data_IF_980920684488
#
_entry.id   IF_980920684488
#
_cell.length_a   1.000
_cell.length_b   1.000
_cell.length_c   1.000
_cell.angle_alpha   90.00
_cell.angle_beta   90.00
_cell.angle_gamma   90.00
#
_symmetry.space_group_name_H-M   'P 1'
#
loop_
_entity.id
_entity.type
_entity.pdbx_description
1 polymer ?
#
# COMPACT_ATOMS: atom_id res chain seq x y z
N UNK A 1 13.32 4.95 -86.92
CA UNK A 1 11.94 6.08 -86.11
C UNK A 1 11.42 5.67 -84.81
N UNK A 2 11.80 6.85 -83.99
CA UNK A 2 10.75 6.56 -82.49
C UNK A 2 9.88 5.76 -82.11
N UNK A 3 9.58 5.23 -81.19
CA UNK A 3 10.28 5.33 -79.78
C UNK A 3 8.97 5.07 -78.83
N UNK A 4 9.42 4.00 -77.77
CA UNK A 4 8.61 3.95 -76.38
C UNK A 4 9.23 3.79 -75.05
N UNK A 5 9.62 5.33 -74.68
CA UNK A 5 9.69 5.71 -73.19
C UNK A 5 9.32 4.66 -72.17
N UNK A 6 9.32 3.69 -71.51
CA UNK A 6 8.53 3.44 -70.60
C UNK A 6 8.29 3.39 -69.65
N UNK A 7 6.99 3.26 -68.65
CA UNK A 7 6.08 4.41 -67.90
C UNK A 7 7.11 3.91 -66.23
N UNK A 8 6.89 4.93 -65.53
CA UNK A 8 7.44 5.36 -64.56
C UNK A 8 6.84 4.22 -63.09
N UNK A 9 7.27 2.85 -63.06
CA UNK A 9 6.30 2.30 -61.75
C UNK A 9 7.08 3.16 -60.68
N UNK A 10 5.40 3.16 -59.49
CA UNK A 10 5.61 3.56 -58.38
C UNK A 10 6.57 2.73 -57.02
N UNK A 11 7.86 3.15 -56.67
CA UNK A 11 8.24 2.49 -55.76
C UNK A 11 7.31 3.01 -54.69
N UNK A 12 6.20 1.45 -54.17
CA UNK A 12 5.74 1.65 -53.29
C UNK A 12 7.19 1.64 -51.88
N UNK A 13 6.80 2.52 -50.97
CA UNK A 13 8.16 2.69 -49.74
C UNK A 13 7.36 1.47 -48.55
N UNK A 14 7.81 0.23 -48.81
CA UNK A 14 7.32 -0.79 -47.29
C UNK A 14 8.69 0.18 -46.35
N UNK A 15 7.99 0.91 -45.50
CA UNK A 15 8.68 1.33 -44.62
C UNK A 15 8.72 -0.20 -43.71
N UNK A 16 9.77 -0.15 -43.64
CA UNK A 16 10.10 -1.07 -42.57
C UNK A 16 10.29 -0.79 -41.48
N UNK A 17 9.44 -0.93 -40.59
CA UNK A 17 9.44 -0.41 -38.69
C UNK A 17 10.29 -1.96 -38.58
N UNK A 18 11.20 -1.22 -38.62
CA UNK A 18 12.02 -2.06 -37.95
C UNK A 18 11.90 -2.11 -36.48
N UNK A 19 10.45 -3.15 -35.85
CA UNK A 19 10.68 -2.97 -34.18
C UNK A 19 11.74 -3.50 -33.84
N UNK A 20 12.41 -2.47 -32.90
CA UNK A 20 13.85 -2.99 -32.58
C UNK A 20 13.27 -4.18 -31.23
N UNK A 21 13.61 -5.35 -31.76
CA UNK A 21 12.97 -6.68 -30.87
C UNK A 21 14.39 -6.85 -29.72
N UNK A 22 14.50 -5.97 -28.53
CA UNK A 22 15.16 -6.30 -27.70
C UNK A 22 15.04 -7.84 -26.99
N UNK A 23 15.64 -8.55 -27.70
CA UNK A 23 16.18 -10.23 -27.95
C UNK A 23 17.18 -9.75 -27.17
N UNK A 24 17.57 -10.49 -25.86
CA UNK A 24 18.16 -11.82 -25.50
C UNK A 24 18.93 -11.49 -23.76
N UNK A 25 17.52 -11.40 -22.84
CA UNK A 25 18.45 -12.25 -21.61
C UNK A 25 18.64 -13.47 -21.69
N UNK A 26 19.50 -13.32 -21.53
CA UNK A 26 20.26 -15.08 -21.82
C UNK A 26 19.50 -15.68 -20.55
N UNK A 27 19.21 -16.87 -21.04
CA UNK A 27 18.37 -17.84 -19.92
C UNK A 27 18.89 -17.92 -18.72
N UNK A 28 18.37 -17.48 -17.61
CA UNK A 28 19.01 -17.96 -15.98
C UNK A 28 18.72 -19.65 -16.05
N UNK A 29 20.06 -19.41 -15.27
CA UNK A 29 20.51 -20.86 -14.77
C UNK A 29 19.34 -20.93 -13.68
N UNK A 30 18.83 -23.08 -14.00
CA UNK A 30 17.44 -23.38 -13.44
C UNK A 30 17.59 -22.66 -11.92
N UNK A 31 18.33 -22.89 -11.04
CA UNK A 31 17.98 -22.15 -9.49
C UNK A 31 17.85 -20.91 -9.67
N UNK A 32 17.88 -19.71 -10.46
CA UNK A 32 17.98 -18.16 -10.53
C UNK A 32 16.42 -18.29 -11.05
N UNK A 33 16.20 -18.86 -12.15
CA UNK A 33 14.29 -19.03 -12.94
C UNK A 33 13.81 -19.32 -11.72
N UNK A 34 13.95 -20.12 -11.33
CA UNK A 34 12.88 -20.69 -9.94
C UNK A 34 12.42 -19.86 -8.73
N UNK A 35 13.51 -18.78 -8.29
CA UNK A 35 13.87 -17.76 -7.54
C UNK A 35 13.04 -16.48 -7.89
N UNK A 36 13.77 -16.18 -9.52
CA UNK A 36 12.78 -15.33 -9.86
C UNK A 36 11.35 -15.30 -10.16
N UNK A 37 10.86 -16.46 -10.61
CA UNK A 37 9.26 -16.70 -10.63
C UNK A 37 8.57 -16.81 -9.21
N UNK A 38 9.22 -16.82 -8.19
CA UNK A 38 8.75 -17.28 -6.90
C UNK A 38 8.90 -15.75 -6.81
N UNK A 39 9.69 -14.78 -6.78
CA UNK A 39 9.47 -13.20 -6.33
C UNK A 39 8.73 -12.75 -6.71
N UNK A 40 8.95 -13.16 -8.44
CA UNK A 40 7.75 -12.50 -9.63
C UNK A 40 5.97 -12.66 -8.54
N UNK A 41 5.99 -14.28 -8.74
CA UNK A 41 4.79 -14.78 -7.88
C UNK A 41 4.58 -13.71 -6.62
N UNK A 42 5.31 -13.61 -5.67
CA UNK A 42 5.45 -12.53 -4.45
C UNK A 42 4.82 -10.97 -4.58
N UNK A 43 5.39 -10.17 -5.70
CA UNK A 43 5.24 -9.19 -5.60
C UNK A 43 4.02 -8.84 -6.24
N UNK A 44 3.14 -10.09 -6.98
CA UNK A 44 1.66 -9.56 -7.89
C UNK A 44 0.62 -10.55 -7.07
N UNK A 45 0.88 -11.56 -6.34
CA UNK A 45 -0.18 -11.84 -5.25
C UNK A 45 -0.58 -11.20 -4.34
N UNK A 46 0.84 -10.18 -3.60
CA UNK A 46 0.67 -9.42 -2.48
C UNK A 46 0.35 -8.14 -2.70
N UNK A 47 -0.73 -7.39 -2.11
CA UNK A 47 -0.63 -6.11 -2.22
C UNK A 47 -0.14 -4.96 -1.68
N UNK A 48 0.32 -5.57 -0.12
CA UNK A 48 1.67 -5.29 0.57
C UNK A 48 2.50 -5.87 0.65
N UNK A 49 3.50 -5.14 0.35
CA UNK A 49 5.08 -5.66 0.18
C UNK A 49 6.19 -4.23 1.10
N UNK A 50 6.42 -4.81 1.72
CA UNK A 50 7.68 -3.67 2.61
C UNK A 50 8.80 -4.14 2.84
N UNK A 51 9.84 -3.40 2.04
CA UNK A 51 10.95 -3.78 1.80
C UNK A 51 12.17 -3.00 2.53
N UNK A 52 12.74 -3.85 4.06
CA UNK A 52 13.41 -3.68 4.62
C UNK A 52 15.35 -4.12 4.49
N UNK A 53 15.98 -3.20 4.81
CA UNK A 53 17.19 -4.01 4.91
C UNK A 53 17.85 -4.11 6.05
N UNK A 54 17.91 -5.59 6.40
CA UNK A 54 18.63 -6.21 7.60
C UNK A 54 19.91 -5.72 7.46
N UNK A 55 20.81 -5.19 8.44
CA UNK A 55 22.29 -5.51 8.95
C UNK A 55 22.40 -6.94 9.18
N UNK A 56 23.51 -6.86 10.20
CA UNK A 56 23.58 -8.17 11.27
C UNK A 56 22.40 -8.94 11.66
N UNK A 57 22.12 -9.72 11.25
CA UNK A 57 20.78 -10.56 12.23
C UNK A 57 21.21 -11.99 12.50
N UNK A 58 21.22 -12.30 13.82
CA UNK A 58 21.21 -13.92 14.14
C UNK A 58 20.15 -14.48 13.93
N UNK A 59 20.12 -15.71 13.75
CA UNK A 59 18.88 -16.77 13.39
C UNK A 59 18.22 -16.80 14.65
N UNK A 60 18.38 -15.83 15.90
CA UNK A 60 17.48 -16.43 17.51
C UNK A 60 16.81 -14.76 16.91
N UNK A 61 17.54 -13.88 16.09
CA UNK A 61 16.29 -12.79 16.18
C UNK A 61 15.55 -12.43 15.07
N UNK A 62 15.82 -13.29 14.08
CA UNK A 62 14.94 -13.77 13.10
C UNK A 62 13.52 -14.49 13.94
N UNK A 63 13.96 -15.40 14.39
CA UNK A 63 13.40 -16.27 15.05
C UNK A 63 12.51 -15.21 15.61
N UNK A 64 12.74 -14.64 16.93
CA UNK A 64 11.71 -13.84 17.51
C UNK A 64 10.49 -12.60 16.66
N UNK A 65 11.69 -12.07 15.20
CA UNK A 65 11.20 -11.31 15.20
C UNK A 65 9.39 -12.31 14.21
N UNK A 66 10.04 -13.39 13.31
CA UNK A 66 8.96 -13.96 12.59
C UNK A 66 8.13 -14.24 13.72
N UNK A 67 8.30 -14.94 15.02
CA UNK A 67 7.19 -15.03 16.64
C UNK A 67 6.42 -13.87 16.60
N UNK A 68 7.14 -12.36 16.90
CA UNK A 68 5.94 -11.45 16.74
C UNK A 68 5.39 -10.83 15.68
N UNK A 69 5.74 -11.37 14.23
CA UNK A 69 4.85 -10.99 13.13
C UNK A 69 3.83 -12.02 12.93
N UNK A 70 4.22 -13.22 13.81
CA UNK A 70 2.97 -14.15 13.61
C UNK A 70 1.89 -13.95 14.68
N UNK A 71 2.16 -13.18 15.78
CA UNK A 71 1.36 -13.11 16.31
C UNK A 71 0.34 -11.77 16.72
N UNK A 72 0.49 -11.17 15.33
CA UNK A 72 0.08 -9.92 15.43
C UNK A 72 -1.74 -10.54 14.72
N UNK A 73 -2.84 -9.62 15.17
CA UNK A 73 -4.17 -10.19 14.86
C UNK A 73 -4.16 -9.97 13.45
N UNK A 74 -4.74 -10.91 12.95
CA UNK A 74 -5.56 -10.58 11.54
C UNK A 74 -6.00 -9.97 11.36
N UNK A 75 -6.04 -9.09 9.93
CA UNK A 75 -6.44 -8.13 9.49
C UNK A 75 -7.49 -8.58 8.73
N UNK A 76 -8.94 -8.23 9.41
CA UNK A 76 -10.19 -8.53 8.75
C UNK A 76 -10.42 -10.11 9.27
N UNK A 77 -11.91 -10.15 9.97
CA UNK A 77 -11.93 -11.86 10.16
C UNK A 77 -12.63 -12.15 8.61
N UNK A 78 -13.05 -11.82 7.61
CA UNK A 78 -13.38 -11.81 6.72
C UNK A 78 -12.77 -12.71 5.54
N UNK A 79 -11.42 -12.53 5.16
CA UNK A 79 -10.47 -12.76 4.25
C UNK A 79 -10.29 -14.27 3.94
N UNK A 80 -10.68 -15.64 3.58
CA UNK A 80 -10.16 -16.67 3.25
C UNK A 80 -9.31 -16.28 2.16
N UNK A 81 -7.62 -16.90 2.20
CA UNK A 81 -6.97 -17.32 3.21
C UNK A 81 -6.43 -16.11 4.61
N UNK A 82 -5.95 -16.67 5.50
CA UNK A 82 -5.27 -15.85 6.54
C UNK A 82 -4.47 -14.93 6.02
N UNK A 83 -4.39 -13.60 6.06
CA UNK A 83 -3.17 -12.51 5.77
C UNK A 83 -2.63 -12.59 6.74
N UNK A 84 -1.73 -13.69 7.32
CA UNK A 84 -0.55 -13.20 7.90
C UNK A 84 0.52 -13.31 7.29
N UNK A 85 0.82 -12.17 8.02
CA UNK A 85 2.55 -11.41 7.57
C UNK A 85 3.71 -12.46 7.44
N UNK A 86 4.12 -12.23 6.32
CA UNK A 86 5.83 -13.51 5.96
C UNK A 86 6.79 -13.05 5.62
N UNK A 87 7.62 -12.95 6.43
CA UNK A 87 9.22 -12.10 6.11
C UNK A 87 9.97 -13.39 5.09
N UNK A 88 10.20 -12.85 3.95
CA UNK A 88 11.20 -13.15 2.92
C UNK A 88 11.95 -12.49 2.87
N UNK A 89 13.90 -13.75 2.29
CA UNK A 89 14.32 -12.84 2.14
C UNK A 89 14.29 -12.52 0.30
N UNK A 90 14.79 -11.16 0.03
CA UNK A 90 15.12 -11.47 -1.36
C UNK A 90 16.53 -11.05 -1.89
N UNK A 91 16.66 -11.75 -3.14
CA UNK A 91 17.52 -11.42 -3.71
C UNK A 91 18.02 -9.95 -4.50
N UNK A 92 18.38 -9.05 -4.25
CA UNK A 92 18.63 -7.29 -4.65
C UNK A 92 19.23 -7.78 -6.61
N UNK A 93 20.15 -9.14 -6.44
CA UNK A 93 20.35 -8.62 -8.15
C UNK A 93 19.19 -8.89 -8.76
N UNK A 94 18.00 -9.48 -8.27
CA UNK A 94 16.99 -10.43 -9.37
C UNK A 94 15.89 -8.71 -9.47
N UNK A 95 15.78 -8.20 -8.44
CA UNK A 95 15.15 -6.90 -8.49
C UNK A 95 15.01 -5.96 -9.58
N UNK A 96 15.99 -5.58 -10.63
CA UNK A 96 16.00 -4.96 -11.42
C UNK A 96 15.16 -5.40 -12.72
N UNK A 97 15.49 -6.98 -12.85
CA UNK A 97 15.17 -7.84 -13.67
C UNK A 97 13.81 -7.63 -13.31
N UNK A 98 12.83 -8.00 -12.38
CA UNK A 98 11.70 -8.35 -11.73
C UNK A 98 10.87 -6.88 -12.56
N UNK A 99 11.32 -5.78 -11.65
CA UNK A 99 10.77 -4.38 -11.88
C UNK A 99 10.18 -4.08 -13.58
N UNK A 100 11.29 -4.88 -14.57
CA UNK A 100 11.14 -4.74 -15.91
C UNK A 100 10.53 -5.49 -16.23
N UNK A 101 9.73 -6.60 -15.54
CA UNK A 101 9.00 -7.55 -16.24
C UNK A 101 7.66 -6.65 -17.08
N UNK A 102 7.24 -7.35 -17.54
CA UNK A 102 5.95 -6.50 -18.33
C UNK A 102 4.84 -7.12 -17.36
N UNK A 103 4.52 -7.95 -16.70
CA UNK A 103 3.66 -8.21 -15.87
C UNK A 103 3.31 -7.20 -14.54
N UNK A 104 4.47 -6.74 -13.79
CA UNK A 104 4.16 -5.65 -13.21
C UNK A 104 4.22 -4.29 -13.67
N UNK A 105 4.78 -3.76 -14.89
CA UNK A 105 4.86 -2.38 -15.66
C UNK A 105 3.33 -2.37 -16.25
N UNK A 106 2.39 -3.45 -16.56
CA UNK A 106 1.36 -3.35 -17.21
C UNK A 106 -0.39 -3.08 -16.50
N UNK A 107 0.27 -2.23 -15.27
CA UNK A 107 -1.14 -1.42 -14.66
C UNK A 107 -0.89 -0.17 -15.04
N UNK A 108 -1.11 0.12 -16.66
CA UNK A 108 -1.16 1.04 -17.35
C UNK A 108 -2.03 2.35 -17.08
N UNK A 109 -2.84 2.26 -15.95
CA UNK A 109 -3.80 3.61 -15.72
C UNK A 109 -3.19 4.13 -14.43
N UNK A 110 -2.29 4.45 -13.85
CA UNK A 110 -1.13 4.56 -13.05
C UNK A 110 0.21 4.01 -12.94
N UNK A 111 1.04 5.37 -13.57
CA UNK A 111 1.97 4.83 -13.90
C UNK A 111 2.80 4.58 -12.14
N UNK A 112 3.45 3.55 -11.82
CA UNK A 112 3.93 2.79 -10.90
C UNK A 112 5.22 3.88 -10.97
N UNK A 113 5.41 4.19 -9.87
CA UNK A 113 5.99 5.14 -8.99
C UNK A 113 7.23 4.01 -8.70
N UNK A 114 8.01 3.12 -9.50
CA UNK A 114 8.86 2.41 -9.23
C UNK A 114 10.19 3.51 -9.06
N UNK A 115 10.07 4.64 -9.05
CA UNK A 115 11.04 5.79 -8.84
C UNK A 115 12.18 5.49 -7.84
N UNK A 116 11.09 5.24 -6.52
CA UNK A 116 11.63 4.51 -5.23
C UNK A 116 12.53 3.12 -5.24
N UNK A 117 11.73 1.91 -5.70
CA UNK A 117 12.15 1.14 -5.90
C UNK A 117 13.43 0.73 -6.94
N UNK A 118 13.55 1.47 -7.77
CA UNK A 118 14.49 1.48 -8.57
C UNK A 118 15.91 2.52 -8.10
N UNK A 119 15.75 2.98 -7.07
CA UNK A 119 16.60 3.60 -6.11
C UNK A 119 17.57 2.72 -5.39
N UNK A 120 18.90 3.24 -5.72
CA UNK A 120 20.18 2.48 -5.52
C UNK A 120 20.40 1.70 -3.92
N UNK A 121 19.44 2.14 -3.45
CA UNK A 121 19.14 1.55 -1.83
C UNK A 121 18.76 0.50 -2.16
N UNK A 122 17.66 0.24 -2.45
CA UNK A 122 16.34 -1.13 -2.81
C UNK A 122 17.65 -2.36 -3.42
N UNK A 123 18.83 -2.08 -4.41
CA UNK A 123 19.67 -2.77 -5.24
C UNK A 123 20.79 -3.26 -4.82
N UNK A 124 21.02 -2.54 -3.41
CA UNK A 124 22.44 -2.49 -2.92
C UNK A 124 22.56 -3.04 -1.47
N UNK A 125 23.02 -4.33 -1.35
CA UNK A 125 23.03 -4.65 0.17
C UNK A 125 22.04 -6.25 0.30
N UNK A 126 22.00 -6.55 1.68
CA UNK A 126 20.92 -7.46 1.88
C UNK A 126 19.70 -6.81 2.01
N UNK A 127 18.38 -8.12 1.40
CA UNK A 127 17.13 -7.20 1.35
C UNK A 127 16.51 -8.76 1.74
N UNK A 128 15.56 -7.86 2.92
CA UNK A 128 14.37 -8.38 3.32
C UNK A 128 13.14 -8.06 2.64
N UNK A 129 11.84 -8.75 2.89
CA UNK A 129 10.63 -8.36 1.97
C UNK A 129 9.51 -9.21 3.15
N UNK A 130 9.09 -7.56 3.83
CA UNK A 130 7.67 -8.83 4.34
C UNK A 130 6.38 -8.45 3.62
N UNK A 131 5.54 -9.68 3.34
CA UNK A 131 4.76 -9.55 2.73
C UNK A 131 3.41 -9.96 3.12
N UNK A 132 2.17 -9.18 3.31
CA UNK A 132 0.93 -9.51 3.10
C UNK A 132 -0.25 -9.85 1.83
N UNK A 133 -1.40 -10.43 2.73
CA UNK A 133 -2.22 -10.51 1.72
C UNK A 133 -3.13 -9.56 1.61
N UNK A 134 -3.53 -8.92 2.57
CA UNK A 134 -4.58 -7.86 2.83
C UNK A 134 -3.57 -6.57 3.21
N UNK A 135 -4.00 -5.58 2.56
CA UNK A 135 -3.44 -4.16 2.87
C UNK A 135 -4.77 -3.27 3.46
N UNK A 136 -4.16 -3.49 4.97
CA UNK A 136 -4.94 -3.19 6.39
C UNK A 136 -3.86 -2.10 6.61
N UNK A 137 -4.32 -1.01 7.24
CA UNK A 137 -3.55 0.11 8.00
C UNK A 137 -3.37 0.05 9.46
N UNK A 138 -4.27 -0.64 10.25
CA UNK A 138 -4.22 -1.35 11.48
C UNK A 138 -3.04 -2.19 11.80
N UNK A 139 -2.47 -3.48 11.01
CA UNK A 139 -1.74 -4.03 10.93
C UNK A 139 -0.53 -3.52 10.73
N UNK A 140 -0.69 -2.53 9.98
CA UNK A 140 1.10 -1.41 9.69
C UNK A 140 1.03 -0.70 11.35
N UNK A 141 0.07 -0.46 11.58
CA UNK A 141 0.24 0.48 12.78
C UNK A 141 1.04 -0.12 13.81
N UNK A 142 0.55 -1.48 14.00
CA UNK A 142 1.22 -2.53 15.16
C UNK A 142 2.66 -2.96 14.66
N UNK A 143 2.34 -3.17 13.17
CA UNK A 143 3.68 -3.38 12.72
C UNK A 143 5.32 -3.18 12.79
N UNK A 144 5.08 -1.72 12.64
CA UNK A 144 5.81 -0.61 12.72
C UNK A 144 6.80 -0.20 13.97
N UNK A 145 5.57 -0.06 15.50
CA UNK A 145 6.69 -0.36 16.41
C UNK A 145 7.51 -1.44 17.05
N UNK A 146 7.14 -2.78 16.28
CA UNK A 146 7.61 -3.59 15.97
C UNK A 146 9.22 -3.73 15.59
N UNK A 147 9.16 -3.30 14.15
CA UNK A 147 9.93 -2.92 13.54
C UNK A 147 11.35 -1.97 14.01
N UNK A 148 10.63 -0.82 14.82
CA UNK A 148 11.41 0.48 15.22
C UNK A 148 12.21 -0.12 16.69
N UNK A 149 12.08 -1.24 17.06
CA UNK A 149 12.10 -1.97 18.14
C UNK A 149 13.20 -2.89 18.27
N UNK A 150 12.82 -3.47 16.88
CA UNK A 150 13.98 -4.10 16.46
C UNK A 150 15.33 -3.59 15.61
N UNK A 151 14.81 -2.25 15.13
CA UNK A 151 15.97 -1.21 14.56
C UNK A 151 17.27 -1.21 15.65
N UNK A 152 16.24 -0.48 16.60
CA UNK A 152 17.17 -0.10 17.70
C UNK A 152 18.33 -1.00 18.86
N UNK A 153 17.66 -2.69 18.96
CA UNK A 153 18.41 -3.49 19.13
C UNK A 153 19.50 -3.65 19.14
N UNK A 154 20.74 -3.72 20.24
CA UNK A 154 22.30 -3.79 20.07
C UNK A 154 22.60 -4.70 19.44
N UNK A 155 23.80 -5.30 18.84
CA UNK A 155 24.64 -6.16 18.47
C UNK A 155 24.56 -7.50 18.97
N UNK A 156 24.41 -8.84 19.17
CA UNK A 156 24.59 -9.53 20.35
C UNK A 156 25.67 -9.68 20.59
N UNK A 157 27.00 -8.91 19.92
CA UNK A 157 28.35 -9.47 20.04
C UNK A 157 29.02 -8.20 20.78
N UNK A 158 28.04 -6.74 20.70
CA UNK A 158 27.98 -5.70 21.86
C UNK A 158 28.13 -5.64 23.28
N UNK A 159 29.18 -5.14 24.12
CA UNK A 159 29.30 -5.32 25.16
C UNK A 159 27.66 -4.32 26.11
N UNK A 160 27.22 -5.15 26.78
CA UNK A 160 25.98 -4.52 27.52
C UNK A 160 26.17 -2.99 27.64
N UNK A 161 25.10 -2.43 27.45
CA UNK A 161 25.21 -0.66 27.71
C UNK A 161 24.70 -0.61 28.70
N UNK A 162 26.04 0.35 29.53
CA UNK A 162 26.02 0.71 30.87
C UNK A 162 24.68 1.82 30.95
N UNK A 163 24.14 2.23 31.76
CA UNK A 163 22.83 3.01 32.22
C UNK A 163 23.48 4.58 32.38
N UNK A 164 24.70 4.44 32.44
CA UNK A 164 25.70 5.80 32.63
C UNK A 164 26.26 6.07 32.22
N UNK A 165 26.92 5.93 31.01
CA UNK A 165 27.53 6.56 29.78
C UNK A 165 27.10 7.07 28.84
N UNK A 166 27.71 8.46 29.35
CA UNK A 166 27.11 9.76 28.49
C UNK A 166 27.63 9.55 26.89
N UNK A 167 28.42 8.51 26.80
CA UNK A 167 28.81 8.83 25.17
C UNK A 167 28.64 7.49 24.39
N UNK A 168 27.32 6.93 24.68
CA UNK A 168 26.56 5.55 23.73
C UNK A 168 27.10 6.12 22.34
N UNK A 169 27.78 5.32 21.72
CA UNK A 169 27.85 5.43 20.16
C UNK A 169 26.50 5.45 19.70
N UNK A 170 26.46 6.12 18.74
CA UNK A 170 24.83 5.77 18.02
C UNK A 170 24.52 4.47 18.21
N UNK A 171 23.70 3.56 18.53
CA UNK A 171 22.73 2.25 17.99
C UNK A 171 22.66 2.30 16.88
N UNK A 172 23.86 1.48 16.10
CA UNK A 172 23.19 1.62 14.33
C UNK A 172 21.93 0.62 13.77
N UNK A 173 21.62 1.76 13.34
CA UNK A 173 19.70 0.92 12.98
C UNK A 173 20.14 -0.11 12.13
N UNK A 174 20.10 -1.45 12.49
CA UNK A 174 20.07 -2.61 11.97
C UNK A 174 18.68 -2.81 11.62
N UNK A 175 17.97 -2.20 11.41
CA UNK A 175 16.79 -2.86 10.71
C UNK A 175 16.40 -1.47 10.00
N UNK A 176 16.82 -1.00 8.58
CA UNK A 176 16.22 0.02 7.89
C UNK A 176 14.84 -0.24 7.32
N UNK A 177 13.77 0.11 7.61
CA UNK A 177 13.07 0.02 6.33
C UNK A 177 12.73 1.40 5.48
N UNK A 178 12.93 0.93 3.92
CA UNK A 178 13.38 1.44 2.89
C UNK A 178 12.05 2.13 2.48
N UNK A 179 11.16 1.20 1.95
CA UNK A 179 9.96 1.74 1.40
C UNK A 179 8.92 0.74 1.58
N UNK A 180 7.59 0.77 1.35
CA UNK A 180 6.41 0.33 0.80
C UNK A 180 5.73 0.08 -0.42
N UNK A 181 5.49 -0.80 -1.01
CA UNK A 181 4.74 -0.85 -2.22
C UNK A 181 3.61 -1.85 -1.88
N UNK A 182 2.23 -0.78 -2.19
CA UNK A 182 1.20 -0.72 -1.65
C UNK A 182 0.40 -0.78 -3.44
N UNK A 183 -0.72 -1.86 -3.08
CA UNK A 183 -1.76 -1.82 -4.25
C UNK A 183 -1.23 -2.71 -5.64
N UNK A 184 0.92 -3.04 -5.47
CA UNK A 184 1.36 -3.18 -6.76
C UNK A 184 1.45 -1.83 -7.68
N UNK A 185 1.09 -0.52 -7.30
CA UNK A 185 1.57 0.87 -8.13
C UNK A 185 2.27 1.68 -7.17
N UNK A 186 1.55 1.75 -5.78
CA UNK A 186 2.57 2.89 -5.39
C UNK A 186 3.26 2.28 -4.27
N UNK A 187 4.82 2.85 -4.52
CA UNK A 187 5.78 2.83 -3.75
C UNK A 187 5.58 4.01 -2.98
N UNK A 188 6.46 3.91 -2.05
CA UNK A 188 6.20 5.02 -0.94
C UNK A 188 7.56 4.69 0.15
N UNK A 189 8.06 5.69 0.64
CA UNK A 189 9.15 5.84 1.50
C UNK A 189 8.72 5.38 2.95
N UNK A 190 9.62 5.47 4.56
CA UNK A 190 9.51 5.31 5.33
C UNK A 190 8.23 6.41 6.07
N UNK A 191 8.55 7.54 5.55
CA UNK A 191 7.42 8.51 6.41
C UNK A 191 6.29 8.38 5.07
N UNK A 192 6.25 8.02 4.39
CA UNK A 192 4.46 8.13 3.59
C UNK A 192 4.04 6.27 3.83
N UNK A 193 4.93 5.90 4.36
CA UNK A 193 4.64 5.17 4.98
C UNK A 193 4.37 4.46 6.29
N UNK A 194 4.24 5.45 7.12
CA UNK A 194 3.76 5.64 8.15
C UNK A 194 2.60 6.96 8.16
N UNK A 195 2.59 7.70 7.44
CA UNK A 195 1.13 8.51 6.62
C UNK A 195 0.39 6.96 6.60
N UNK A 196 0.17 6.12 5.50
CA UNK A 196 -0.48 5.05 4.98
C UNK A 196 -0.93 4.24 6.74
N UNK A 197 -0.14 4.21 7.42
CA UNK A 197 -0.62 3.64 8.95
C UNK A 197 -1.42 4.22 9.78
N UNK A 198 -1.53 5.17 9.78
CA UNK A 198 -2.42 6.41 10.29
C UNK A 198 -3.87 6.78 9.84
N UNK A 199 -4.07 5.99 8.50
CA UNK A 199 -5.52 6.15 7.85
C UNK A 199 -6.27 5.23 8.51
N UNK A 200 -7.53 5.20 8.66
CA UNK A 200 -8.51 4.44 8.81
C UNK A 200 -8.75 3.13 8.05
N UNK A 201 -9.80 1.95 8.45
CA UNK A 201 -9.34 0.86 7.70
C UNK A 201 -10.67 1.07 6.59
N UNK A 202 -10.28 0.52 5.21
CA UNK A 202 -11.18 0.27 4.28
C UNK A 202 -12.73 0.79 4.17
N UNK A 203 -13.54 -0.04 5.04
CA UNK A 203 -14.96 0.35 5.23
C UNK A 203 -15.10 1.27 6.11
N UNK A 204 -14.54 1.87 7.04
CA UNK A 204 -14.62 3.48 7.59
C UNK A 204 -14.48 4.35 6.31
N UNK A 205 -13.61 4.53 5.58
CA UNK A 205 -13.35 4.98 3.94
C UNK A 205 -14.36 5.03 3.29
N UNK A 206 -15.02 3.96 2.82
CA UNK A 206 -16.25 3.36 2.21
C UNK A 206 -17.43 4.38 2.81
N UNK A 207 -17.72 4.00 4.18
CA UNK A 207 -18.98 4.85 4.86
C UNK A 207 -18.58 6.10 5.06
N UNK A 208 -17.39 7.04 4.95
CA UNK A 208 -17.05 8.46 5.18
C UNK A 208 -17.49 8.70 3.76
N UNK A 209 -17.18 8.29 2.44
CA UNK A 209 -17.79 8.40 0.85
C UNK A 209 -18.96 8.37 1.17
N UNK A 210 -20.04 7.65 1.81
CA UNK A 210 -20.91 7.25 1.88
C UNK A 210 -22.16 8.15 2.65
N UNK A 211 -21.30 8.91 3.60
CA UNK A 211 -21.77 10.14 4.92
C UNK A 211 -21.21 11.40 3.93
N UNK A 212 -20.66 11.70 3.11
CA UNK A 212 -19.91 12.37 2.33
C UNK A 212 -21.05 12.95 1.11
N UNK A 213 -21.84 11.54 0.67
CA UNK A 213 -22.65 11.78 -0.27
C UNK A 213 -23.99 12.03 0.27
N UNK A 214 -24.66 11.27 1.28
CA UNK A 214 -25.53 11.38 1.88
C UNK A 214 -25.68 12.94 2.63
N UNK A 215 -24.54 13.24 3.08
CA UNK A 215 -24.82 14.83 3.99
C UNK A 215 -25.50 15.67 3.36
N UNK A 216 -25.18 16.40 1.58
CA UNK A 216 -26.16 17.32 1.38
C UNK A 216 -27.64 16.84 1.29
N UNK A 217 -27.88 16.05 1.58
CA UNK A 217 -29.75 15.46 1.19
C UNK A 217 -29.84 15.72 2.42
N UNK A 218 -29.30 15.01 3.63
CA UNK A 218 -29.71 15.43 4.88
C UNK A 218 -29.45 16.57 5.33
N UNK A 219 -28.76 17.54 5.10
CA UNK A 219 -28.77 19.35 5.35
C UNK A 219 -30.37 19.95 4.91
N UNK A 220 -30.82 19.59 3.46
CA UNK A 220 -31.78 20.09 2.87
C UNK A 220 -32.95 19.55 3.73
N UNK A 221 -33.23 18.40 3.98
CA UNK A 221 -34.00 17.52 5.14
C UNK A 221 -34.28 18.09 6.33
N UNK A 222 -33.19 18.57 6.69
CA UNK A 222 -32.78 18.69 7.74
C UNK A 222 -33.37 20.17 8.07
N UNK A 223 -33.27 21.40 7.10
CA UNK A 223 -33.68 22.51 7.32
C UNK A 223 -35.14 22.33 6.90
N UNK A 224 -35.36 21.68 5.93
CA UNK A 224 -37.37 21.51 5.67
C UNK A 224 -37.43 21.16 6.45
N UNK A 225 -37.33 19.76 7.35
CA UNK A 225 -37.80 19.60 8.62
C UNK A 225 -37.83 20.66 9.43
N UNK A 226 -37.22 21.23 9.83
CA UNK A 226 -36.93 22.39 11.27
C UNK A 226 -38.17 23.32 10.69
N UNK A 227 -38.30 24.47 9.53
CA UNK A 227 -39.47 25.04 8.94
C UNK A 227 -40.95 23.98 9.06
N UNK A 228 -41.02 22.57 9.26
CA UNK A 228 -42.24 22.32 9.06
C UNK A 228 -42.52 21.70 10.49
N UNK A 229 -41.65 21.15 11.48
CA UNK A 229 -41.48 21.04 12.73
C UNK A 229 -41.89 22.30 13.53
N UNK A 230 -41.29 23.84 13.25
CA UNK A 230 -42.08 25.04 13.34
C UNK A 230 -43.45 25.22 13.01
N UNK A 231 -43.84 25.11 12.16
CA UNK A 231 -45.37 25.27 11.56
C UNK A 231 -46.14 23.99 12.27
N UNK A 232 -45.99 22.95 12.63
CA UNK A 232 -46.58 21.93 13.38
C UNK A 232 -46.23 22.52 14.92
N UNK A 233 -45.88 23.00 15.48
CA UNK A 233 -45.70 23.59 16.74
C UNK A 233 -46.70 24.58 16.97
N UNK A 234 -46.70 25.50 16.18
CA UNK A 234 -47.76 26.54 16.14
C UNK A 234 -48.85 26.32 15.46
N UNK A 235 -49.37 25.24 15.10
CA UNK A 235 -50.46 24.28 14.85
C UNK A 235 -51.16 23.84 16.20
N UNK A 236 -50.07 23.13 16.77
CA UNK A 236 -50.34 22.35 18.18
C UNK A 236 -50.79 23.00 18.93
N UNK A 237 -49.63 24.81 19.31
CA UNK A 237 -50.63 25.38 20.23
C UNK A 237 -51.84 26.20 19.80
N UNK A 238 -52.48 26.25 18.68
CA UNK A 238 -53.37 27.01 18.33
C UNK A 238 -54.60 25.70 18.77
N UNK A 239 -54.40 24.61 18.96
CA UNK A 239 -54.96 23.52 18.75
C UNK A 239 -55.67 23.83 20.75
N UNK A 240 -54.42 23.47 21.35
CA UNK A 240 -54.61 23.54 22.83
C UNK A 240 -55.16 24.86 23.00
N UNK A 241 -55.03 25.86 22.84
CA UNK A 241 -55.71 27.14 23.04
C UNK A 241 -56.35 27.31 23.26
N UNK A 242 -57.84 26.86 21.80
CA UNK A 242 -58.97 26.13 21.70
C UNK A 242 -59.53 24.93 22.45
N UNK A 243 -58.86 24.25 22.89
CA UNK A 243 -58.65 23.40 24.11
C UNK A 243 -59.23 23.95 25.29
N UNK A 244 -58.46 24.94 25.72
CA UNK A 244 -58.37 25.67 26.76
C UNK A 244 -59.54 26.37 27.14
N UNK A 245 -59.56 27.21 25.69
CA UNK A 245 -61.40 28.40 25.73
C UNK A 245 -62.09 26.97 25.41
N UNK A 246 -62.71 26.04 25.18
CA UNK A 246 -63.54 25.47 25.32
C UNK A 246 -63.91 24.78 26.66
N UNK A 247 -62.34 24.70 27.60
CA UNK A 247 -62.90 24.19 28.67
C UNK A 247 -63.02 25.39 29.99
N UNK A 248 -63.05 26.49 29.33
CA UNK A 248 -63.24 27.67 30.04
C UNK A 248 -64.54 28.09 29.91
N UNK A 249 -65.43 27.53 29.22
CA UNK A 249 -66.99 27.59 28.36
C UNK A 249 -67.72 26.44 28.95
N UNK A 250 -67.20 25.93 29.55
CA UNK A 250 -68.11 24.30 30.14
C UNK A 250 -67.76 24.32 31.79
N UNK A 251 -66.83 25.51 32.28
CA UNK A 251 -66.98 25.50 33.76
C UNK A 251 -67.96 26.96 33.96
#
# INVERSE_FOLDING_TARGET
MASFTPIRSLATQATTTTTKVVARTRPLPARKSVLFASHLHLLQSNPLVLFLRPGDFSAQEYRQLRAAISALPLASPDSLPPAKPKLTVLRPGLLPALLRHPSLQQSKTTQLNTSYLSSPSHLKGPLAVLTASSLSPTLLNSLLPILSQFSSTPSPNAPPLDPKAKNSTPTPERLQLLSGLFEGTKALDEQATAQVAKLPELDVLRAQIVGLLTAPGARITGVLGQRAFEVARTLEGLKAGLEEEEAKVEA
#
